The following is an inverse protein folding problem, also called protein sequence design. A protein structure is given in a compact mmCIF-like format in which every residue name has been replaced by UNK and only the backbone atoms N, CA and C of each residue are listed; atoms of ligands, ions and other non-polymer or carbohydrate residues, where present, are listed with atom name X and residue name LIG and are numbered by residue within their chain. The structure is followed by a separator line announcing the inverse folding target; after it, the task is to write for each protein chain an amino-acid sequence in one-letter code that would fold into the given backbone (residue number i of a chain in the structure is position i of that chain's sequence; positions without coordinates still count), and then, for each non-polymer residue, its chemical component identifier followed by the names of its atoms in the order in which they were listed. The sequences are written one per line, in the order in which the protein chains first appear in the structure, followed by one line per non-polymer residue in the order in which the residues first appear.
data_IF_896625375577
#
_entry.id   IF_896625375577
#
_cell.length_a   1.000
_cell.length_b   1.000
_cell.length_c   1.000
_cell.angle_alpha   90.00
_cell.angle_beta   90.00
_cell.angle_gamma   90.00
#
_symmetry.space_group_name_H-M   'P 1'
#
loop_
_entity.id
_entity.type
_entity.pdbx_description
1 polymer ?
#
# COMPACT_ATOMS: atom_id res chain seq x y z
N UNK A 1 11.24 0.85 44.31
CA UNK A 1 10.58 -0.30 43.20
C UNK A 1 10.80 0.22 42.11
N UNK A 2 11.85 0.34 41.04
CA UNK A 2 12.33 0.87 39.87
C UNK A 2 11.18 1.45 38.55
N UNK A 3 11.33 2.25 38.38
CA UNK A 3 10.46 3.21 37.49
C UNK A 3 10.40 2.52 36.30
N UNK A 4 11.50 1.65 36.28
CA UNK A 4 11.47 0.98 34.87
C UNK A 4 10.60 -0.46 34.30
N UNK A 5 10.52 -0.88 35.55
CA UNK A 5 9.30 -2.35 35.72
C UNK A 5 8.03 -1.47 35.92
N UNK A 6 7.46 -0.85 36.28
CA UNK A 6 6.59 0.18 36.22
C UNK A 6 5.92 0.62 34.98
N UNK A 7 6.67 1.26 33.97
CA UNK A 7 6.69 1.20 32.68
C UNK A 7 6.49 0.41 31.65
N UNK A 8 7.30 -1.21 31.92
CA UNK A 8 6.93 -1.98 31.18
C UNK A 8 5.81 -2.97 31.46
N UNK A 9 4.85 -2.62 32.68
CA UNK A 9 4.01 -3.36 32.92
C UNK A 9 2.84 -2.82 32.19
N UNK A 10 3.03 -1.81 31.67
CA UNK A 10 1.46 -1.22 30.64
C UNK A 10 1.94 -0.81 29.90
N UNK A 11 3.38 -0.50 28.79
CA UNK A 11 3.12 -0.08 27.65
C UNK A 11 4.02 -1.16 26.81
N UNK A 12 3.83 -1.31 25.62
CA UNK A 12 4.42 -2.07 24.70
C UNK A 12 5.61 -1.40 23.97
N UNK A 13 5.80 -0.62 24.55
CA UNK A 13 7.14 0.92 24.22
C UNK A 13 8.42 0.30 24.36
N UNK A 14 9.24 -0.23 23.16
CA UNK A 14 10.13 -0.95 22.74
C UNK A 14 11.39 0.44 22.70
N UNK A 15 11.93 1.33 23.54
CA UNK A 15 12.54 2.37 23.11
C UNK A 15 14.13 1.85 22.12
N UNK A 16 14.46 0.73 22.10
CA UNK A 16 15.69 0.95 20.86
C UNK A 16 15.04 0.68 19.19
N UNK A 17 13.77 0.36 19.21
CA UNK A 17 13.11 0.08 17.89
C UNK A 17 12.74 2.07 17.64
N UNK A 18 12.15 2.35 18.52
CA UNK A 18 11.43 3.74 18.44
C UNK A 18 12.76 4.87 18.24
N UNK A 19 13.69 4.58 18.91
CA UNK A 19 15.23 5.25 18.91
C UNK A 19 15.66 5.34 17.57
N UNK A 20 15.82 3.59 17.17
CA UNK A 20 16.25 3.49 16.29
C UNK A 20 15.80 4.06 14.87
N UNK A 21 14.43 3.94 14.41
CA UNK A 21 13.62 4.66 13.58
C UNK A 21 13.40 5.79 13.44
N UNK A 22 12.95 6.80 14.51
CA UNK A 22 13.04 7.93 14.77
C UNK A 22 14.15 8.57 14.53
N UNK A 23 15.40 8.24 14.45
CA UNK A 23 16.66 8.56 14.01
C UNK A 23 16.78 8.74 12.61
N UNK A 24 16.68 7.54 12.32
CA UNK A 24 16.36 7.45 10.14
C UNK A 24 15.43 8.58 9.88
N UNK A 25 14.08 8.65 10.69
CA UNK A 25 13.50 9.52 9.64
C UNK A 25 13.81 10.94 9.92
N UNK A 26 14.36 11.64 11.19
CA UNK A 26 15.57 13.01 11.15
C UNK A 26 16.17 12.87 10.31
N UNK A 27 16.69 11.72 10.66
CA UNK A 27 18.75 12.01 9.22
C UNK A 27 18.01 12.09 8.06
N UNK A 28 17.18 11.65 7.61
CA UNK A 28 16.13 11.72 5.62
C UNK A 28 15.47 13.41 5.97
N UNK A 29 14.63 13.33 6.93
CA UNK A 29 14.16 14.81 6.89
C UNK A 29 15.21 16.22 6.59
N UNK A 30 16.10 15.77 7.69
CA UNK A 30 17.43 16.91 8.09
C UNK A 30 18.36 16.92 6.24
N UNK A 31 18.79 15.96 6.02
CA UNK A 31 19.40 15.69 4.29
C UNK A 31 18.08 16.56 3.56
N UNK A 32 17.00 16.36 3.26
CA UNK A 32 15.98 16.96 2.25
C UNK A 32 16.18 18.13 2.78
N UNK A 33 15.90 18.76 3.80
CA UNK A 33 15.91 20.56 4.10
C UNK A 33 17.38 21.03 3.43
N UNK A 34 18.38 20.29 4.47
CA UNK A 34 19.93 21.21 3.75
C UNK A 34 19.85 20.93 2.71
N UNK A 35 19.82 19.82 2.04
CA UNK A 35 20.68 19.69 0.67
C UNK A 35 19.19 19.00 -0.63
N UNK A 36 18.38 19.76 -0.40
CA UNK A 36 16.87 19.17 -1.45
C UNK A 36 17.55 18.90 -2.85
N UNK A 37 18.92 19.41 -3.55
CA UNK A 37 18.49 19.59 -5.27
C UNK A 37 19.41 17.94 -5.28
N UNK A 38 20.27 17.41 -4.24
CA UNK A 38 21.48 16.48 -3.92
C UNK A 38 20.80 15.24 -3.31
N UNK A 39 19.65 15.42 -2.55
CA UNK A 39 18.53 14.34 -1.87
C UNK A 39 17.45 14.05 -2.92
N UNK A 40 17.12 15.02 -3.99
CA UNK A 40 16.43 14.38 -5.34
C UNK A 40 17.00 13.57 -6.45
N UNK A 41 18.31 13.96 -6.27
CA UNK A 41 19.34 13.13 -7.28
C UNK A 41 19.44 12.49 -6.92
N UNK A 42 19.97 11.93 -5.93
CA UNK A 42 20.12 10.27 -5.39
C UNK A 42 19.01 9.86 -4.74
N UNK A 43 17.61 9.97 -4.51
CA UNK A 43 16.46 9.37 -4.48
C UNK A 43 15.79 8.98 -6.10
N UNK A 44 15.94 9.52 -7.42
CA UNK A 44 15.44 9.60 -8.14
C UNK A 44 16.64 8.41 -8.60
N UNK A 45 17.74 8.06 -8.30
CA UNK A 45 18.85 7.56 -8.96
C UNK A 45 18.48 6.02 -8.24
N UNK A 46 18.53 5.96 -6.88
CA UNK A 46 17.99 5.09 -6.34
C UNK A 46 16.77 4.55 -6.83
N UNK A 47 15.87 4.87 -6.59
CA UNK A 47 14.38 4.62 -7.53
C UNK A 47 14.12 4.08 -8.97
N UNK A 48 14.91 4.76 -9.57
CA UNK A 48 15.27 4.56 -10.77
C UNK A 48 16.28 3.36 -11.19
N UNK A 49 17.17 2.45 -10.29
CA UNK A 49 17.73 1.69 -9.97
C UNK A 49 17.26 0.59 -9.69
N UNK A 50 16.27 1.13 -8.88
CA UNK A 50 15.12 -0.62 -7.91
C UNK A 50 14.06 -0.54 -8.94
N UNK A 51 13.69 0.47 -9.71
CA UNK A 51 12.80 -0.21 -10.81
C UNK A 51 13.08 -0.56 -11.87
N UNK A 52 14.34 -0.35 -12.56
CA UNK A 52 14.66 -1.05 -13.48
C UNK A 52 15.57 -2.41 -13.04
N UNK A 53 15.82 -2.69 -12.09
CA UNK A 53 16.32 -3.94 -11.82
C UNK A 53 15.21 -5.31 -11.02
N UNK A 54 14.46 -4.53 -10.12
CA UNK A 54 13.59 -5.17 -9.08
C UNK A 54 12.05 -5.18 -9.52
N UNK A 55 11.46 -4.02 -10.66
CA UNK A 55 9.98 -4.44 -11.70
C UNK A 55 9.81 -5.73 -11.60
N UNK A 56 10.44 -6.87 -12.58
CA UNK A 56 9.88 -8.12 -12.80
C UNK A 56 9.68 -8.67 -11.44
N UNK A 57 10.15 -8.36 -10.38
CA UNK A 57 10.11 -9.60 -9.09
C UNK A 57 8.79 -8.61 -8.00
N UNK A 58 8.66 -7.13 -8.35
CA UNK A 58 7.24 -6.31 -7.87
C UNK A 58 5.98 -7.16 -8.25
N UNK A 59 6.19 -7.35 -9.87
CA UNK A 59 4.84 -7.78 -10.62
C UNK A 59 4.65 -8.97 -10.79
N UNK A 60 6.04 -10.18 -10.29
CA UNK A 60 5.39 -11.79 -9.75
C UNK A 60 4.99 -12.14 -8.39
N UNK A 61 5.72 -11.24 -7.55
CA UNK A 61 5.34 -11.33 -6.10
C UNK A 61 3.65 -10.63 -5.85
N UNK A 62 3.52 -9.70 -6.28
CA UNK A 62 1.61 -9.35 -6.24
C UNK A 62 1.07 -10.71 -7.21
N UNK A 63 1.32 -11.24 -8.11
CA UNK A 63 0.92 -11.70 -8.87
C UNK A 63 0.91 -13.32 -8.44
N UNK A 64 1.71 -13.72 -7.48
CA UNK A 64 2.06 -14.85 -6.96
C UNK A 64 1.07 -14.53 -5.26
N UNK A 65 1.16 -13.92 -5.12
CA UNK A 65 0.32 -13.66 -3.49
C UNK A 65 -1.09 -13.50 -4.02
N UNK A 66 -1.84 -12.83 -5.18
CA UNK A 66 -3.36 -12.43 -5.66
C UNK A 66 -3.49 -13.91 -5.79
N UNK A 67 -2.62 -14.88 -6.51
CA UNK A 67 -2.61 -16.31 -6.96
C UNK A 67 -3.14 -17.36 -5.23
N UNK A 68 -1.91 -16.82 -4.38
CA UNK A 68 -2.30 -17.20 -3.33
C UNK A 68 -3.64 -16.70 -2.44
N UNK A 69 -4.04 -16.16 -2.02
CA UNK A 69 -5.39 -15.23 -1.46
C UNK A 69 -6.31 -15.93 -2.24
N UNK A 70 -6.29 -16.03 -3.74
CA UNK A 70 -7.67 -16.82 -4.31
C UNK A 70 -7.98 -18.43 -3.89
N UNK A 71 -6.56 -18.87 -3.99
CA UNK A 71 -6.65 -20.11 -3.64
C UNK A 71 -6.74 -20.70 -2.11
N UNK A 72 -6.66 -19.61 -1.31
CA UNK A 72 -6.69 -19.75 0.29
C UNK A 72 -8.21 -19.85 0.18
N UNK A 73 -9.04 -18.61 -0.01
CA UNK A 73 -10.36 -18.51 -0.17
C UNK A 73 -11.36 -19.38 -0.96
N UNK A 74 -10.87 -20.37 -2.16
CA UNK A 74 -11.50 -21.55 -2.64
C UNK A 74 -11.30 -22.75 -1.94
N UNK A 75 -10.02 -23.16 -1.26
CA UNK A 75 -9.66 -23.76 -0.60
C UNK A 75 -10.59 -24.48 0.73
N UNK A 76 -10.46 -25.47 1.03
CA UNK A 76 -10.92 -25.88 2.67
C UNK A 76 -10.75 -24.94 3.32
N UNK A 77 -9.37 -24.34 3.54
CA UNK A 77 -8.61 -23.35 4.76
C UNK A 77 -9.62 -21.68 4.47
N UNK A 78 -10.19 -21.97 3.61
CA UNK A 78 -10.88 -20.44 3.49
C UNK A 78 -12.47 -20.57 4.73
N UNK A 79 -12.44 -21.45 5.00
CA UNK A 79 -13.45 -21.96 5.88
C UNK A 79 -13.26 -21.95 7.25
N UNK A 80 -12.27 -21.91 7.66
CA UNK A 80 -11.29 -21.85 8.97
C UNK A 80 -11.71 -20.39 9.32
N UNK A 81 -12.61 -20.18 10.33
CA UNK A 81 -13.10 -19.31 11.38
C UNK A 81 -11.80 -18.76 12.00
N UNK A 82 -11.47 -17.32 11.93
CA UNK A 82 -10.29 -16.95 12.93
C UNK A 82 -10.87 -16.34 14.68
N UNK A 83 -11.15 -17.30 15.01
CA UNK A 83 -11.10 -17.24 16.20
C UNK A 83 -11.44 -18.83 16.94
N UNK A 84 -12.57 -18.30 17.97
CA UNK A 84 -12.97 -19.67 18.76
C UNK A 84 -14.63 -20.31 17.76
N UNK A 85 -14.01 -21.53 17.34
CA UNK A 85 -14.97 -22.17 16.60
C UNK A 85 -16.96 -21.78 17.14
N UNK A 86 -16.87 -21.28 18.43
CA UNK A 86 -18.39 -20.69 18.86
C UNK A 86 -18.52 -19.30 18.85
N UNK A 87 -17.09 -18.74 18.93
CA UNK A 87 -17.51 -17.40 18.56
C UNK A 87 -18.09 -16.15 17.72
N UNK A 88 -19.39 -15.51 17.95
CA UNK A 88 -19.64 -14.87 16.70
C UNK A 88 -18.88 -13.71 16.37
N UNK A 89 -19.23 -12.91 14.98
CA UNK A 89 -18.44 -12.04 14.51
C UNK A 89 -18.92 -10.68 15.46
N UNK A 90 -17.72 -10.12 15.55
CA UNK A 90 -18.08 -8.86 16.83
C UNK A 90 -18.84 -7.80 15.84
N UNK A 91 -19.14 -7.65 14.85
CA UNK A 91 -19.20 -6.84 13.90
C UNK A 91 -20.22 -7.31 12.65
N UNK A 92 -21.64 -6.75 12.83
CA UNK A 92 -22.16 -7.18 11.51
C UNK A 92 -21.93 -7.02 9.83
N UNK A 93 -22.60 -7.28 9.37
CA UNK A 93 -21.59 -7.78 7.80
C UNK A 93 -21.49 -6.63 7.01
N UNK A 94 -22.28 -5.69 6.89
CA UNK A 94 -22.16 -4.35 6.53
C UNK A 94 -21.19 -3.33 7.39
N UNK A 95 -21.53 -3.62 8.33
CA UNK A 95 -20.48 -2.74 9.34
C UNK A 95 -19.18 -3.03 9.07
N UNK A 96 -18.31 -4.48 9.20
CA UNK A 96 -17.12 -5.13 8.61
C UNK A 96 -16.91 -4.55 7.10
N UNK A 97 -17.85 -4.18 6.42
CA UNK A 97 -17.44 -4.05 4.76
C UNK A 97 -17.36 -2.70 4.81
N UNK A 98 -18.20 -1.76 5.48
CA UNK A 98 -18.06 -0.48 5.69
C UNK A 98 -16.40 -0.20 6.33
N UNK A 99 -15.97 -0.77 7.35
CA UNK A 99 -14.83 -0.85 7.93
C UNK A 99 -13.51 -1.28 7.05
N UNK A 100 -13.70 -2.34 6.36
CA UNK A 100 -12.61 -2.51 5.12
C UNK A 100 -12.64 -1.51 4.00
N UNK A 101 -13.73 -0.94 3.55
CA UNK A 101 -13.78 0.49 2.64
C UNK A 101 -12.88 1.57 3.15
N UNK A 102 -13.70 1.75 4.80
CA UNK A 102 -13.05 3.05 5.31
C UNK A 102 -11.22 3.23 5.69
N UNK A 103 -11.09 1.51 6.66
CA UNK A 103 -9.49 1.53 6.59
C UNK A 103 -8.82 1.95 5.01
N UNK A 104 -9.46 1.14 4.07
CA UNK A 104 -8.57 1.00 2.54
C UNK A 104 -8.77 2.18 1.59
N UNK A 105 -9.88 2.56 1.62
CA UNK A 105 -9.99 3.96 0.49
C UNK A 105 -9.40 4.90 0.94
N UNK A 106 -8.39 5.05 1.26
CA UNK A 106 -8.16 6.61 1.85
C UNK A 106 -7.70 7.75 0.74
N UNK A 107 -7.11 8.85 1.30
CA UNK A 107 -6.47 9.56 0.79
C UNK A 107 -5.84 9.43 -0.91
N UNK A 108 -5.55 8.27 -0.89
CA UNK A 108 -4.86 7.70 -2.29
C UNK A 108 -6.38 7.84 -3.67
N UNK A 109 -7.19 7.61 -3.06
CA UNK A 109 -8.14 7.83 -4.10
C UNK A 109 -8.74 9.18 -4.34
N UNK A 110 -9.06 10.05 -3.33
CA UNK A 110 -9.00 11.26 -3.09
C UNK A 110 -8.16 12.01 -4.05
N UNK A 111 -6.49 11.96 -4.33
CA UNK A 111 -5.52 12.24 -5.06
C UNK A 111 -5.64 11.91 -6.66
N UNK A 112 -5.71 10.61 -6.61
CA UNK A 112 -5.51 9.86 -7.99
C UNK A 112 -6.55 9.30 -8.60
N UNK A 113 -7.83 9.66 -7.73
CA UNK A 113 -8.87 9.47 -8.72
C UNK A 113 -9.59 10.25 -9.56
N UNK A 114 -8.44 11.66 -9.93
CA UNK A 114 -8.72 12.58 -10.77
C UNK A 114 -7.30 12.84 -11.39
N UNK A 115 -6.13 12.60 -10.55
CA UNK A 115 -5.00 13.16 -11.28
C UNK A 115 -4.51 11.68 -12.00
N UNK A 116 -4.54 10.57 -11.75
CA UNK A 116 -4.09 9.76 -12.97
C UNK A 116 -4.57 9.13 -14.03
N UNK A 117 -6.18 9.68 -14.57
CA UNK A 117 -6.81 9.60 -15.90
C UNK A 117 -6.38 10.23 -16.35
N UNK A 118 -6.20 11.38 -15.66
CA UNK A 118 -5.98 12.57 -16.69
C UNK A 118 -4.39 12.76 -16.72
N UNK A 119 -3.34 12.35 -15.90
CA UNK A 119 -2.04 11.79 -16.31
C UNK A 119 -1.89 10.73 -17.99
N UNK A 120 -2.45 9.91 -17.68
CA UNK A 120 -2.64 8.76 -18.74
C UNK A 120 -3.43 9.27 -20.21
N UNK A 121 -4.36 9.78 -19.69
CA UNK A 121 -4.55 10.73 -21.61
C UNK A 121 -3.86 11.61 -21.66
N UNK A 122 -3.15 12.43 -21.18
CA UNK A 122 -1.99 13.68 -21.39
C UNK A 122 -0.45 12.88 -21.94
N UNK A 123 -0.24 11.27 -21.59
CA UNK A 123 0.48 10.68 -21.86
C UNK A 123 0.51 9.74 -23.01
N UNK A 124 1.91 9.45 -23.56
CA UNK A 124 1.92 8.94 -24.67
C UNK A 124 1.59 7.06 -24.62
N UNK A 125 1.12 6.62 -23.25
CA UNK A 125 0.74 5.37 -23.36
C UNK A 125 -0.54 5.32 -23.86
N UNK A 126 -1.47 6.40 -24.01
CA UNK A 126 -2.98 6.35 -24.49
C UNK A 126 -2.49 6.85 -26.08
N UNK A 127 -3.14 5.49 -26.57
CA UNK A 127 -2.62 6.19 -28.43
C UNK A 127 -4.38 6.48 -29.38
N UNK A 128 -4.12 6.54 -30.67
CA UNK A 128 -5.92 7.00 -31.06
C UNK A 128 -5.96 8.37 -31.00
N UNK A 129 -7.81 7.86 -31.57
CA UNK A 129 -8.80 9.12 -31.49
C UNK A 129 -9.00 9.35 -30.19
N UNK A 130 -9.80 10.87 -29.41
CA UNK A 130 -9.48 11.50 -28.67
C UNK A 130 -10.29 10.70 -27.43
N UNK A 131 -11.73 10.11 -28.32
CA UNK A 131 -12.43 9.18 -27.15
C UNK A 131 -11.60 7.63 -27.19
N UNK A 132 -10.89 7.51 -28.11
CA UNK A 132 -10.36 6.04 -27.80
C UNK A 132 -9.02 5.94 -26.33
N UNK A 133 -8.50 7.48 -26.14
CA UNK A 133 -7.48 8.00 -25.34
C UNK A 133 -8.59 7.99 -24.30
N UNK A 134 -9.63 8.27 -23.81
CA UNK A 134 -10.29 8.50 -22.64
C UNK A 134 -10.82 7.11 -22.09
N UNK A 135 -10.82 5.91 -23.16
CA UNK A 135 -11.36 5.10 -22.47
C UNK A 135 -9.89 4.13 -22.09
N UNK A 136 -9.15 4.21 -22.35
CA UNK A 136 -7.82 3.47 -22.39
C UNK A 136 -7.17 4.14 -21.17
N UNK A 137 -7.18 5.29 -21.03
CA UNK A 137 -6.59 6.55 -19.76
C UNK A 137 -7.53 5.68 -18.52
N UNK A 138 -8.71 5.33 -18.33
CA UNK A 138 -9.87 4.95 -17.94
C UNK A 138 -9.71 3.41 -17.64
N UNK A 139 -9.31 2.88 -18.33
CA UNK A 139 -9.27 1.29 -18.30
C UNK A 139 -7.78 1.38 -17.53
N UNK A 140 -6.45 2.04 -17.63
CA UNK A 140 -5.26 2.00 -17.18
C UNK A 140 -5.16 2.51 -15.67
N UNK A 141 -6.35 3.00 -15.14
CA UNK A 141 -6.29 3.65 -14.08
C UNK A 141 -7.47 2.46 -12.94
N UNK A 142 -8.48 1.97 -13.45
CA UNK A 142 -8.89 0.98 -13.37
C UNK A 142 -7.92 -0.24 -12.85
N UNK A 143 -7.12 -0.53 -13.66
CA UNK A 143 -6.34 -1.78 -13.50
C UNK A 143 -5.39 -1.10 -12.29
N UNK A 144 -4.87 0.09 -12.31
CA UNK A 144 -4.02 0.37 -11.11
C UNK A 144 -4.56 0.39 -9.41
N UNK A 145 -6.22 0.42 -9.64
CA UNK A 145 -7.29 0.85 -8.71
C UNK A 145 -8.01 -0.28 -8.47
N UNK A 146 -8.49 -1.91 -9.46
CA UNK A 146 -9.16 -2.85 -9.28
C UNK A 146 -8.56 -3.70 -8.70
N UNK A 147 -8.40 -4.94 -9.76
CA UNK A 147 -8.39 -5.97 -9.34
C UNK A 147 -6.91 -6.50 -9.39
N UNK A 148 -6.11 -5.69 -9.77
CA UNK A 148 -4.94 -5.87 -9.81
C UNK A 148 -3.64 -5.13 -9.38
N UNK A 149 -4.28 -4.34 -8.34
CA UNK A 149 -3.56 -3.59 -7.29
C UNK A 149 -4.36 -3.51 -6.20
N UNK A 150 -5.23 -3.63 -6.36
CA UNK A 150 -6.30 -3.05 -5.07
C UNK A 150 -6.43 -4.51 -3.94
N UNK A 151 -5.99 -5.47 -4.11
CA UNK A 151 -6.39 -6.63 -3.40
C UNK A 151 -4.84 -7.30 -2.93
N UNK A 152 -4.28 -6.73 -3.08
CA UNK A 152 -2.38 -7.32 -2.55
C UNK A 152 -1.84 -7.01 -1.65
N UNK A 153 -2.51 -5.60 -1.02
CA UNK A 153 -2.00 -5.04 0.60
C UNK A 153 -3.10 -4.17 0.59
N UNK A 154 -3.72 -5.14 1.33
CA UNK A 154 -4.55 -4.79 2.47
C UNK A 154 -4.95 -5.72 2.93
#
# INVERSE_FOLDING_TARGET
MPLSRFLQRKSSFNPLVICVTLFFVLLVVSITLVMPEQANALLNAAKSSIFKNFSWFYILGFSIFLFFLLTLSISSFGNIKLGMNEEEAEFGFWAWLAMLFAAGMGVGLMFFGVAEPLTHYLSSITTGASEHKQQEALLHTVFHWGFTHGQCMR
#
